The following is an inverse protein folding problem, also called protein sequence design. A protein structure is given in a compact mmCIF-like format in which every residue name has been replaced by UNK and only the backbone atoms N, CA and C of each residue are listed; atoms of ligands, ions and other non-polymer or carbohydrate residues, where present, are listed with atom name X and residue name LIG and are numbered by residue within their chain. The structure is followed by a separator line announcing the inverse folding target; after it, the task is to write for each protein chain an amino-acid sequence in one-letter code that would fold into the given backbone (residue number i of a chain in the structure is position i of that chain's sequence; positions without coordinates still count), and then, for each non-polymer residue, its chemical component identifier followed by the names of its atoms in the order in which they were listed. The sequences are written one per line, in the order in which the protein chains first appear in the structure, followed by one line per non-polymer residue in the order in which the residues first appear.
data_IF_000152247777
#
_entry.id   IF_000152247777
#
_cell.length_a   1.000
_cell.length_b   1.000
_cell.length_c   1.000
_cell.angle_alpha   90.00
_cell.angle_beta   90.00
_cell.angle_gamma   90.00
#
_symmetry.space_group_name_H-M   'P 1'
#
loop_
_entity.id
_entity.type
_entity.pdbx_description
1 polymer ?
#
# COMPACT_ATOMS: atom_id res chain seq x y z
N UNK A 1 -7.71 30.08 -5.01
CA UNK A 1 -7.98 28.51 -5.44
C UNK A 1 -7.41 27.74 -4.04
N UNK A 2 -9.02 26.78 -3.91
CA UNK A 2 -9.25 26.07 -2.79
C UNK A 2 -8.13 25.48 -2.21
N UNK A 3 -7.44 25.35 -1.15
CA UNK A 3 -6.80 25.24 0.10
C UNK A 3 -6.71 23.54 -0.68
N UNK A 4 -8.00 22.53 -0.77
CA UNK A 4 -7.81 21.63 -1.26
C UNK A 4 -7.41 21.07 -2.41
N UNK A 5 -6.82 21.99 -3.57
CA UNK A 5 -6.80 21.65 -4.41
C UNK A 5 -5.13 22.21 -4.63
N UNK A 6 -3.90 21.19 -5.63
CA UNK A 6 -2.46 21.80 -5.64
C UNK A 6 -2.95 22.41 -6.83
N UNK A 7 -3.58 22.21 -7.58
CA UNK A 7 -3.99 22.86 -9.34
C UNK A 7 -5.21 22.89 -9.72
N UNK A 8 -5.20 24.11 -10.62
CA UNK A 8 -7.37 24.01 -11.11
C UNK A 8 -7.78 23.24 -12.24
N UNK A 9 -6.70 22.77 -13.00
CA UNK A 9 -6.91 21.76 -14.27
C UNK A 9 -7.64 20.38 -13.66
N UNK A 10 -8.21 19.52 -13.99
CA UNK A 10 -8.43 18.48 -13.58
C UNK A 10 -8.60 17.10 -14.68
N UNK A 11 -7.78 16.21 -14.52
CA UNK A 11 -7.18 15.15 -15.45
C UNK A 11 -8.73 14.45 -16.27
N UNK A 12 -9.85 15.53 -17.08
CA UNK A 12 -10.59 14.49 -17.06
C UNK A 12 -11.55 15.26 -18.65
N UNK A 13 -11.85 13.92 -19.02
CA UNK A 13 -12.29 14.59 -20.64
C UNK A 13 -13.62 15.93 -20.84
N UNK A 14 -13.41 16.80 -21.32
CA UNK A 14 -13.90 18.08 -21.47
C UNK A 14 -16.00 17.16 -21.49
N UNK A 15 -16.03 18.36 -20.55
CA UNK A 15 -17.35 17.70 -20.02
C UNK A 15 -17.68 16.85 -19.14
N UNK A 16 -16.82 15.99 -18.95
CA UNK A 16 -17.31 15.28 -18.18
C UNK A 16 -17.53 15.20 -16.84
N UNK A 17 -18.87 14.56 -16.13
CA UNK A 17 -19.45 15.07 -14.88
C UNK A 17 -18.33 15.10 -13.73
N UNK A 18 -16.90 14.36 -14.07
CA UNK A 18 -16.57 14.09 -12.62
C UNK A 18 -16.35 15.55 -11.94
N UNK A 19 -16.15 16.54 -12.70
CA UNK A 19 -15.95 17.69 -12.81
C UNK A 19 -16.62 18.49 -11.50
N UNK A 20 -17.76 17.99 -11.80
CA UNK A 20 -19.16 18.77 -10.35
C UNK A 20 -19.06 17.58 -9.55
N UNK A 21 -18.10 16.51 -9.40
CA UNK A 21 -18.08 16.02 -7.91
C UNK A 21 -16.97 16.77 -7.10
N UNK A 22 -15.82 16.83 -8.00
CA UNK A 22 -14.40 17.29 -7.29
C UNK A 22 -14.71 18.16 -6.97
N UNK A 23 -15.70 19.30 -7.69
CA UNK A 23 -15.94 20.71 -7.29
C UNK A 23 -17.01 20.54 -5.88
N UNK A 24 -18.29 19.75 -6.49
CA UNK A 24 -19.02 20.22 -4.83
C UNK A 24 -18.20 19.50 -3.54
N UNK A 25 -17.54 18.35 -3.66
CA UNK A 25 -16.37 17.73 -2.39
C UNK A 25 -15.59 18.99 -2.09
N UNK A 26 -14.87 19.52 -2.88
CA UNK A 26 -13.64 20.64 -2.21
C UNK A 26 -14.95 21.59 -1.37
N UNK A 27 -16.02 22.26 -2.04
CA UNK A 27 -17.05 23.21 -1.26
C UNK A 27 -17.45 22.44 -0.08
N UNK A 28 -17.51 21.10 -0.27
CA UNK A 28 -18.49 20.74 1.27
C UNK A 28 -17.34 20.71 2.03
N UNK A 29 -16.06 20.20 1.90
CA UNK A 29 -15.11 20.38 2.67
C UNK A 29 -15.01 21.74 3.39
N UNK A 30 -14.51 22.63 2.61
CA UNK A 30 -14.72 24.07 2.88
C UNK A 30 -15.65 24.45 3.75
N UNK A 31 -17.59 23.94 3.52
CA UNK A 31 -18.05 24.33 4.52
C UNK A 31 -18.01 24.01 6.20
N UNK A 32 -17.61 22.30 5.87
CA UNK A 32 -17.12 21.95 6.74
C UNK A 32 -15.85 22.27 7.72
N UNK A 33 -15.23 23.18 6.80
CA UNK A 33 -14.41 23.67 7.70
C UNK A 33 -12.87 23.14 8.59
N UNK A 34 -12.49 22.16 8.16
CA UNK A 34 -11.59 21.24 8.21
C UNK A 34 -10.46 21.34 7.80
N UNK A 35 -8.84 21.05 8.27
CA UNK A 35 -7.91 21.26 7.45
C UNK A 35 -7.92 20.45 6.49
N UNK A 36 -7.21 20.76 5.04
CA UNK A 36 -6.81 19.56 4.26
C UNK A 36 -5.69 18.66 4.93
N UNK A 37 -5.27 18.47 5.99
CA UNK A 37 -4.51 17.92 6.60
C UNK A 37 -5.26 16.53 7.30
N UNK A 38 -6.82 17.24 7.43
CA UNK A 38 -7.72 16.27 8.41
C UNK A 38 -8.35 15.39 7.49
N UNK A 39 -8.24 15.38 6.50
CA UNK A 39 -8.70 14.98 5.11
C UNK A 39 -7.96 13.61 4.41
N UNK A 40 -8.26 12.50 4.30
CA UNK A 40 -8.14 11.52 3.94
C UNK A 40 -8.96 11.04 2.95
N UNK A 41 -8.54 11.14 1.54
CA UNK A 41 -8.86 11.00 -0.08
C UNK A 41 -8.30 9.58 -0.42
N UNK A 42 -9.29 8.39 -0.23
CA UNK A 42 -8.76 7.00 -0.51
C UNK A 42 -9.61 6.72 -2.14
N UNK A 43 -9.00 6.49 -3.13
CA UNK A 43 -9.20 6.60 -4.56
C UNK A 43 -9.40 4.83 -5.19
N UNK A 44 -10.21 4.35 -5.90
CA UNK A 44 -10.58 3.04 -6.12
C UNK A 44 -9.54 3.51 -7.75
N UNK A 45 -9.40 2.34 -8.26
CA UNK A 45 -9.03 2.32 -10.12
C UNK A 45 -9.86 2.80 -11.37
N UNK A 46 -10.02 3.98 -11.66
CA UNK A 46 -10.84 4.41 -12.77
C UNK A 46 -10.70 5.70 -12.91
N UNK A 47 -11.24 6.57 -14.29
CA UNK A 47 -11.27 7.73 -14.53
C UNK A 47 -11.01 8.44 -13.30
N UNK A 48 -11.98 8.28 -12.06
CA UNK A 48 -12.34 9.28 -11.28
C UNK A 48 -11.24 9.62 -10.22
N UNK A 49 -10.45 7.93 -10.15
CA UNK A 49 -9.10 7.50 -9.40
C UNK A 49 -8.22 8.64 -9.51
N UNK A 50 -8.01 9.05 -10.31
CA UNK A 50 -6.75 10.08 -11.30
C UNK A 50 -6.58 11.14 -10.42
N UNK A 51 -7.46 11.52 -10.21
CA UNK A 51 -7.77 13.25 -9.46
C UNK A 51 -6.99 13.26 -8.06
N UNK A 52 -6.71 12.13 -7.82
CA UNK A 52 -6.14 11.78 -6.34
C UNK A 52 -4.74 12.88 -5.97
N UNK A 53 -4.01 13.01 -7.45
CA UNK A 53 -2.48 13.55 -7.27
C UNK A 53 -2.84 15.35 -7.41
N UNK A 54 -4.22 15.60 -7.42
CA UNK A 54 -4.71 16.75 -7.62
C UNK A 54 -5.14 17.68 -6.27
N UNK A 55 -5.63 16.76 -5.35
CA UNK A 55 -5.98 17.08 -4.06
C UNK A 55 -4.50 17.35 -3.00
N UNK A 56 -5.11 18.50 -2.07
CA UNK A 56 -4.17 18.74 -1.59
C UNK A 56 -3.88 18.40 0.21
N UNK A 57 -4.63 16.82 0.11
CA UNK A 57 -4.93 15.83 1.09
C UNK A 57 -4.11 14.94 1.68
N UNK A 58 -4.38 13.88 2.25
CA UNK A 58 -3.47 12.83 2.39
C UNK A 58 -4.20 11.81 1.38
N UNK A 59 -3.33 11.70 0.50
CA UNK A 59 -4.34 10.03 -0.85
C UNK A 59 -3.44 9.08 -0.25
N UNK A 60 -4.82 7.98 -0.37
CA UNK A 60 -4.40 6.64 -0.87
C UNK A 60 -4.92 6.41 -3.22
N UNK A 61 -3.89 5.89 -3.32
CA UNK A 61 -4.31 5.59 -4.44
C UNK A 61 -4.83 3.79 -4.79
N UNK A 62 -5.75 3.27 -4.01
CA UNK A 62 -6.06 1.48 -3.76
C UNK A 62 -6.51 0.63 -5.03
N UNK A 63 -6.38 -0.27 -5.17
CA UNK A 63 -6.44 -1.39 -5.99
C UNK A 63 -7.88 -1.72 -6.23
N UNK A 64 -8.64 -2.05 -7.76
CA UNK A 64 -9.83 -2.10 -8.16
C UNK A 64 -10.76 -2.56 -7.30
N UNK A 65 -11.77 -2.22 -6.84
CA UNK A 65 -12.99 -2.41 -5.74
C UNK A 65 -12.20 -2.54 -4.14
N UNK A 66 -11.52 -1.82 -4.01
CA UNK A 66 -10.82 -2.57 -2.75
C UNK A 66 -10.42 -0.92 -2.16
N UNK A 67 -10.43 -0.02 -2.65
CA UNK A 67 -10.93 1.16 -2.06
C UNK A 67 -11.28 1.73 -0.77
N UNK A 68 -12.86 0.70 -0.46
CA UNK A 68 -13.76 0.85 0.61
C UNK A 68 -12.94 0.06 1.60
N UNK A 69 -12.80 -0.93 1.59
CA UNK A 69 -11.75 -2.25 2.69
C UNK A 69 -10.47 -1.58 2.76
N UNK A 70 -9.90 -0.73 2.07
CA UNK A 70 -8.74 0.32 2.49
C UNK A 70 -9.24 1.25 3.52
N UNK A 71 -9.76 2.13 3.12
CA UNK A 71 -10.66 3.21 3.92
C UNK A 71 -11.37 3.04 4.73
N UNK A 72 -11.60 2.04 4.86
CA UNK A 72 -11.93 1.19 6.46
C UNK A 72 -11.24 0.74 7.42
N UNK A 73 -10.20 0.26 6.65
CA UNK A 73 -8.58 0.41 8.01
C UNK A 73 -8.40 1.16 8.00
N UNK A 74 -7.66 2.31 7.31
CA UNK A 74 -7.91 3.54 7.63
C UNK A 74 -8.48 4.35 8.90
N UNK A 75 -9.42 4.63 8.89
CA UNK A 75 -10.54 4.78 9.45
C UNK A 75 -10.50 4.43 11.01
N UNK A 76 -10.60 3.22 10.96
CA UNK A 76 -10.45 2.32 11.88
C UNK A 76 -9.06 2.46 12.71
N UNK A 77 -7.96 2.54 12.36
CA UNK A 77 -6.74 2.95 12.78
C UNK A 77 -6.08 4.52 13.02
N UNK A 78 -6.94 5.75 12.13
CA UNK A 78 -6.81 6.91 12.59
C UNK A 78 -7.39 7.61 14.05
N UNK A 79 -6.72 8.77 14.80
CA UNK A 79 -7.30 9.18 15.46
C UNK A 79 -8.90 9.45 15.83
N UNK A 80 -9.43 10.28 16.07
CA UNK A 80 -11.27 10.58 16.17
C UNK A 80 -10.93 12.30 15.71
N UNK A 81 -12.02 12.45 14.61
CA UNK A 81 -11.99 13.77 14.00
C UNK A 81 -11.43 13.81 12.47
N UNK A 82 -10.99 12.92 12.40
CA UNK A 82 -10.42 12.65 11.16
C UNK A 82 -11.71 12.53 10.21
N UNK A 83 -11.58 12.85 8.88
CA UNK A 83 -12.16 12.71 7.52
C UNK A 83 -11.91 11.77 6.20
N UNK A 84 -12.01 10.71 6.27
CA UNK A 84 -11.96 9.55 5.49
C UNK A 84 -13.11 9.88 4.22
N UNK A 85 -12.53 9.98 3.26
CA UNK A 85 -13.36 9.73 1.99
C UNK A 85 -13.02 9.16 1.28
N UNK A 86 -13.98 7.95 0.29
CA UNK A 86 -13.74 7.55 -0.38
C UNK A 86 -14.23 7.68 -2.25
N UNK A 87 -13.21 7.83 -3.01
CA UNK A 87 -14.35 8.04 -4.49
C UNK A 87 -13.82 6.53 -5.18
N UNK A 88 -15.12 6.00 -5.66
CA UNK A 88 -15.00 4.51 -6.47
C UNK A 88 -16.28 4.90 -7.80
N UNK A 89 -16.03 4.27 -8.84
CA UNK A 89 -16.67 4.42 -10.29
C UNK A 89 -17.52 3.19 -9.76
N UNK A 90 -18.69 3.24 -10.53
CA UNK A 90 -20.22 2.32 -10.63
C UNK A 90 -18.85 0.92 -10.70
N UNK A 91 -18.05 0.87 -11.64
CA UNK A 91 -17.58 -0.26 -12.08
C UNK A 91 -16.74 -0.77 -10.81
N UNK A 92 -16.17 0.19 -10.00
CA UNK A 92 -15.15 -0.08 -8.93
C UNK A 92 -16.13 -0.91 -7.55
N UNK A 93 -17.41 -0.10 -7.35
CA UNK A 93 -18.36 -0.56 -6.95
C UNK A 93 -19.31 -1.58 -7.01
N UNK A 94 -18.98 -2.62 -8.34
CA UNK A 94 -19.84 -3.38 -8.92
C UNK A 94 -18.52 -4.83 -8.19
N UNK A 95 -17.49 -4.53 -8.74
CA UNK A 95 -16.52 -5.64 -8.43
C UNK A 95 -16.15 -5.46 -6.47
N UNK A 96 -16.41 -4.29 -5.99
CA UNK A 96 -15.95 -3.99 -4.60
C UNK A 96 -17.21 -3.87 -3.69
N UNK A 97 -18.69 -4.74 -4.42
CA UNK A 97 -19.32 -4.72 -3.55
C UNK A 97 -20.13 -4.79 -2.35
N UNK A 98 -19.01 -6.58 -1.68
CA UNK A 98 -18.94 -6.42 -0.84
C UNK A 98 -18.37 -5.82 0.36
N UNK A 99 -17.55 -5.59 0.01
CA UNK A 99 -16.60 -3.89 0.62
C UNK A 99 -17.46 -2.89 1.67
N UNK A 100 -17.93 -2.42 0.26
CA UNK A 100 -18.98 -1.52 0.60
C UNK A 100 -20.18 -2.38 1.79
N UNK A 101 -20.94 -3.30 1.76
CA UNK A 101 -21.69 -3.85 2.26
C UNK A 101 -21.55 -3.76 3.69
N UNK A 102 -20.39 -4.77 4.00
CA UNK A 102 -19.45 -4.71 5.21
C UNK A 102 -19.31 -3.58 5.60
N UNK A 103 -18.24 -2.50 5.23
CA UNK A 103 -18.57 -1.10 5.92
C UNK A 103 -19.57 -0.29 6.06
N UNK A 104 -20.58 -1.02 5.94
CA UNK A 104 -22.24 0.29 6.09
C UNK A 104 -22.45 -0.76 7.43
N UNK A 105 -22.41 -2.06 7.29
CA UNK A 105 -23.06 -3.28 8.27
C UNK A 105 -22.20 -3.03 9.36
N UNK A 106 -21.05 -2.66 9.59
CA UNK A 106 -20.23 -2.09 10.77
C UNK A 106 -20.58 -0.96 11.53
N UNK A 107 -20.85 0.02 10.43
CA UNK A 107 -21.13 1.28 10.32
C UNK A 107 -19.75 2.49 10.88
N UNK A 108 -18.59 1.84 10.04
CA UNK A 108 -17.39 2.56 9.80
C UNK A 108 -16.97 3.92 9.63
N UNK A 109 -17.06 4.66 10.26
CA UNK A 109 -17.03 6.41 10.28
C UNK A 109 -16.23 6.27 8.77
N UNK A 110 -16.75 6.51 7.69
CA UNK A 110 -16.25 6.58 6.35
C UNK A 110 -17.47 7.35 5.64
N UNK A 111 -16.98 8.03 4.24
CA UNK A 111 -18.11 8.56 3.28
C UNK A 111 -17.42 8.30 1.99
N UNK A 112 -18.00 7.28 1.81
CA UNK A 112 -18.31 6.59 0.05
C UNK A 112 -18.93 7.60 -0.72
N UNK A 113 -18.04 8.80 -2.16
CA UNK A 113 -18.89 9.17 -3.24
C UNK A 113 -18.94 8.20 -4.39
N UNK A 114 -19.85 7.55 -4.61
CA UNK A 114 -19.71 6.99 -5.80
C UNK A 114 -19.97 7.68 -7.18
N UNK A 115 -18.97 7.91 -8.00
CA UNK A 115 -18.91 8.38 -9.83
C UNK A 115 -20.16 7.17 -10.18
N UNK A 116 -21.24 7.34 -10.65
CA UNK A 116 -21.83 6.27 -11.42
C UNK A 116 -22.12 6.95 -12.59
N UNK A 117 -21.01 6.84 -13.69
CA UNK A 117 -21.35 7.19 -15.02
C UNK A 117 -21.60 6.14 -16.41
N UNK A 118 -22.60 5.17 -15.38
CA UNK A 118 -23.52 4.33 -16.12
C UNK A 118 -22.32 2.95 -16.98
N UNK A 119 -20.78 3.52 -17.11
CA UNK A 119 -20.13 2.47 -17.45
C UNK A 119 -18.59 2.57 -17.13
N UNK A 120 -17.49 1.37 -17.32
CA UNK A 120 -16.42 1.32 -17.23
C UNK A 120 -15.60 2.44 -18.26
N UNK A 121 -15.20 3.47 -17.87
CA UNK A 121 -14.57 4.78 -18.71
C UNK A 121 -13.16 4.54 -19.03
N UNK A 122 -12.46 4.15 -18.05
CA UNK A 122 -11.44 3.99 -18.38
C UNK A 122 -10.66 2.57 -19.39
N UNK A 123 -11.20 1.79 -19.07
CA UNK A 123 -11.23 0.50 -19.52
C UNK A 123 -11.81 0.24 -21.30
N UNK A 124 -12.47 1.44 -21.94
CA UNK A 124 -13.19 1.32 -23.14
C UNK A 124 -14.66 1.28 -23.41
N UNK A 125 -15.47 1.70 -22.14
CA UNK A 125 -16.99 1.58 -22.13
C UNK A 125 -17.25 0.40 -21.94
N UNK A 126 -17.09 -0.22 -21.69
CA UNK A 126 -17.71 -2.06 -20.71
C UNK A 126 -18.98 -1.27 -19.95
N UNK A 127 -20.14 -2.42 -19.78
CA UNK A 127 -20.76 -2.16 -18.62
C UNK A 127 -20.47 -2.61 -17.40
N UNK A 128 -21.21 -1.66 -15.93
CA UNK A 128 -20.71 -2.04 -14.69
C UNK A 128 -22.07 -3.12 -14.16
N UNK A 129 -22.35 -3.26 -13.09
CA UNK A 129 -23.33 -3.92 -12.46
C UNK A 129 -24.54 -2.66 -12.17
N UNK A 130 -24.10 -1.86 -12.04
CA UNK A 130 -24.66 -0.32 -12.13
C UNK A 130 -25.93 0.20 -13.58
N UNK A 131 -25.21 -0.17 -14.63
CA UNK A 131 -25.18 -0.10 -15.94
C UNK A 131 -26.91 -0.28 -15.88
N UNK A 132 -27.93 0.47 -16.40
CA UNK A 132 -28.99 0.63 -16.42
C UNK A 132 -29.31 -0.58 -17.78
N UNK A 133 -31.07 -1.15 -17.18
CA UNK A 133 -31.47 -2.15 -18.55
C UNK A 133 -31.57 -1.31 -19.48
N UNK A 134 -30.98 -1.48 -21.06
CA UNK A 134 -31.10 -1.19 -22.51
C UNK A 134 -30.21 0.20 -22.57
N UNK A 135 -29.69 0.37 -21.73
CA UNK A 135 -28.19 1.13 -21.63
C UNK A 135 -27.09 1.01 -22.97
N UNK A 136 -26.59 1.66 -23.66
CA UNK A 136 -25.43 0.97 -24.81
C UNK A 136 -24.57 0.94 -24.41
N UNK A 137 -23.38 0.12 -24.71
CA UNK A 137 -22.05 0.47 -23.95
C UNK A 137 -21.30 -0.12 -25.43
N UNK A 138 -19.72 0.18 -25.49
CA UNK A 138 -18.90 -0.37 -26.36
C UNK A 138 -19.46 -1.67 -26.74
N UNK A 139 -19.53 -2.93 -26.03
CA UNK A 139 -19.76 -4.31 -25.90
C UNK A 139 -20.69 -4.47 -25.49
N UNK A 140 -21.64 -4.15 -25.16
CA UNK A 140 -23.17 -4.68 -25.66
C UNK A 140 -24.30 -3.52 -26.19
N UNK A 141 -23.96 -3.14 -27.31
CA UNK A 141 -24.11 -2.26 -28.71
C UNK A 141 -26.08 -2.27 -28.75
N UNK A 142 -26.70 -3.39 -27.96
CA UNK A 142 -28.06 -3.50 -28.27
C UNK A 142 -28.70 -3.09 -27.07
N UNK A 143 -27.90 -3.10 -25.90
CA UNK A 143 -28.82 -2.49 -24.65
C UNK A 143 -27.54 -3.58 -23.85
N UNK A 144 -27.55 -3.42 -22.61
CA UNK A 144 -27.71 -4.21 -21.39
C UNK A 144 -28.86 -4.73 -21.29
N UNK A 145 -29.06 -6.22 -20.91
CA UNK A 145 -30.05 -6.89 -20.76
C UNK A 145 -30.23 -6.93 -19.09
N UNK A 146 -29.00 -7.40 -17.90
CA UNK A 146 -28.85 -7.69 -17.24
C UNK A 146 -29.80 -6.42 -16.09
N UNK A 147 -30.62 -7.00 -15.39
CA UNK A 147 -30.72 -5.59 -14.57
C UNK A 147 -29.74 -4.87 -13.41
N UNK A 148 -29.61 -3.90 -13.23
CA UNK A 148 -29.15 -3.06 -12.55
C UNK A 148 -29.10 -3.36 -10.93
N UNK A 149 -27.72 -3.12 -10.42
CA UNK A 149 -27.86 -3.03 -8.71
C UNK A 149 -28.49 -1.81 -8.42
N UNK A 150 -29.53 -1.43 -7.68
CA UNK A 150 -29.46 -0.17 -6.32
C UNK A 150 -28.96 0.00 -5.62
N UNK A 151 -27.44 0.10 -5.85
CA UNK A 151 -26.78 0.39 -5.09
C UNK A 151 -27.23 1.39 -3.80
N UNK A 152 -27.76 2.32 -3.92
CA UNK A 152 -28.14 3.03 -2.39
C UNK A 152 -29.44 2.53 -2.00
N UNK A 153 -30.02 1.36 -2.39
CA UNK A 153 -30.71 0.38 -1.51
C UNK A 153 -30.15 -0.68 -0.44
N UNK A 154 -28.91 -1.07 -1.14
CA UNK A 154 -28.43 -2.02 -0.93
C UNK A 154 -27.65 -2.03 0.51
N UNK A 155 -27.06 -0.57 0.11
CA UNK A 155 -25.73 0.47 1.13
C UNK A 155 -26.80 0.40 2.54
N UNK A 156 -27.82 1.06 2.16
CA UNK A 156 -28.93 1.71 3.22
C UNK A 156 -29.99 0.31 3.89
N UNK A 157 -30.27 -0.82 3.03
CA UNK A 157 -30.41 -2.24 3.58
C UNK A 157 -29.56 -3.11 4.56
N UNK A 158 -28.36 -2.93 4.29
CA UNK A 158 -26.97 -3.54 4.87
C UNK A 158 -26.50 -2.27 6.32
N UNK A 159 -27.20 -1.03 6.28
CA UNK A 159 -27.21 -0.52 7.66
C UNK A 159 -26.48 0.99 7.58
N UNK A 160 -26.33 1.29 6.39
CA UNK A 160 -25.80 2.61 6.21
C UNK A 160 -26.14 3.55 7.25
N UNK A 161 -25.59 4.29 7.81
CA UNK A 161 -26.29 5.55 8.73
C UNK A 161 -27.08 6.77 7.65
N UNK A 162 -26.16 7.25 6.55
CA UNK A 162 -26.73 8.09 5.31
C UNK A 162 -26.54 7.67 4.25
N UNK A 163 -27.45 7.51 3.16
CA UNK A 163 -27.63 7.19 1.82
C UNK A 163 -27.85 8.59 1.08
N UNK A 164 -27.38 9.09 -0.04
CA UNK A 164 -28.09 9.62 -0.92
C UNK A 164 -27.57 9.49 -2.58
N UNK A 165 -28.56 9.82 -3.15
CA UNK A 165 -28.49 9.62 -4.86
C UNK A 165 -28.51 10.97 -5.29
N UNK A 166 -27.90 11.75 -6.07
CA UNK A 166 -27.93 13.05 -6.43
C UNK A 166 -27.42 13.10 -7.94
N UNK A 167 -28.07 13.83 -9.03
CA UNK A 167 -27.58 13.91 -10.58
C UNK A 167 -25.59 14.69 -10.48
N UNK A 168 -25.38 14.42 -10.85
CA UNK A 168 -24.11 15.18 -11.17
C UNK A 168 -23.88 16.13 -12.37
N UNK A 169 -25.08 16.94 -11.95
CA UNK A 169 -25.47 18.14 -12.54
C UNK A 169 -25.68 19.53 -11.73
N UNK A 170 -24.68 20.71 -11.59
CA UNK A 170 -24.92 21.63 -10.85
C UNK A 170 -24.18 21.80 -9.50
N UNK A 171 -24.33 22.14 -8.49
CA UNK A 171 -23.97 21.89 -6.68
C UNK A 171 -24.86 21.04 -5.73
N UNK A 172 -23.77 19.93 -5.73
CA UNK A 172 -24.61 19.38 -4.61
C UNK A 172 -23.57 18.83 -3.34
N UNK A 173 -23.38 20.20 -3.14
CA UNK A 173 -21.97 19.96 -2.01
C UNK A 173 -22.69 20.39 -0.29
N UNK A 174 -23.95 20.44 -0.62
CA UNK A 174 -24.71 20.54 0.62
C UNK A 174 -24.96 18.96 0.98
N UNK A 175 -25.17 17.90 -0.15
CA UNK A 175 -25.77 16.75 0.60
C UNK A 175 -24.13 15.79 1.02
N UNK A 176 -23.12 16.15 0.27
CA UNK A 176 -21.92 15.90 0.67
C UNK A 176 -21.75 16.34 1.77
N UNK A 177 -21.64 17.59 2.44
CA UNK A 177 -21.09 17.77 3.80
C UNK A 177 -22.27 17.24 4.45
N UNK A 178 -23.69 17.15 3.96
CA UNK A 178 -24.29 16.25 5.48
C UNK A 178 -24.07 14.79 5.28
N UNK A 179 -23.15 14.15 4.30
CA UNK A 179 -22.68 12.59 4.22
C UNK A 179 -21.35 12.68 5.19
N UNK A 180 -20.95 13.71 4.67
CA UNK A 180 -19.01 13.58 5.70
C UNK A 180 -19.56 14.11 6.88
N UNK A 181 -20.50 14.77 7.39
CA UNK A 181 -21.13 15.24 8.63
C UNK A 181 -21.75 14.16 9.61
N UNK A 182 -22.02 12.72 8.68
CA UNK A 182 -22.66 11.70 9.09
C UNK A 182 -21.68 10.97 10.09
N UNK A 183 -21.64 10.52 11.44
CA UNK A 183 -21.11 9.86 12.35
C UNK A 183 -21.37 8.38 11.56
N UNK A 184 -20.16 7.61 11.09
CA UNK A 184 -20.12 6.38 10.63
C UNK A 184 -20.88 6.24 9.32
N UNK A 185 -20.84 5.00 8.56
CA UNK A 185 -20.93 4.67 7.47
C UNK A 185 -21.83 5.64 6.42
N UNK A 186 -21.54 7.04 5.62
CA UNK A 186 -22.39 7.19 4.22
C UNK A 186 -21.52 6.79 3.00
N UNK A 187 -22.80 6.71 2.49
CA UNK A 187 -22.70 7.22 0.73
C UNK A 187 -23.34 8.07 0.11
N UNK A 188 -22.87 8.50 -0.90
CA UNK A 188 -23.65 9.32 -1.79
C UNK A 188 -23.45 8.93 -3.33
N UNK A 189 -24.12 8.29 -4.09
CA UNK A 189 -24.28 7.89 -5.19
C UNK A 189 -24.37 9.09 -6.01
N UNK A 190 -24.00 9.54 -6.92
CA UNK A 190 -23.40 10.75 -7.89
C UNK A 190 -23.66 10.17 -9.38
N UNK A 191 -25.19 10.41 -10.16
CA UNK A 191 -24.89 10.02 -11.33
C UNK A 191 -24.59 10.66 -12.44
N UNK A 192 -23.83 10.26 -13.13
CA UNK A 192 -23.18 11.07 -14.54
C UNK A 192 -23.50 10.69 -15.72
N UNK A 193 -23.20 11.02 -17.03
CA UNK A 193 -22.64 10.70 -18.28
C UNK A 193 -21.69 10.45 -18.59
N UNK A 194 -21.05 9.41 -18.45
CA UNK A 194 -19.67 9.17 -19.43
C UNK A 194 -20.08 10.01 -20.84
N UNK A 195 -18.85 11.02 -21.46
CA UNK A 195 -18.65 11.78 -22.75
C UNK A 195 -18.45 10.85 -23.52
N UNK A 196 -17.26 10.35 -23.74
CA UNK A 196 -16.79 9.35 -24.54
C UNK A 196 -17.40 8.41 -25.22
N UNK A 197 -17.91 7.60 -24.33
CA UNK A 197 -18.37 6.22 -24.06
C UNK A 197 -20.22 6.61 -24.19
N UNK A 198 -20.99 7.08 -23.11
CA UNK A 198 -22.13 6.68 -22.99
C UNK A 198 -22.77 7.73 -23.39
N UNK A 199 -22.47 8.87 -23.93
CA UNK A 199 -23.18 9.61 -24.82
C UNK A 199 -22.91 8.98 -26.30
N UNK A 200 -22.14 9.08 -26.73
CA UNK A 200 -21.73 8.39 -27.75
C UNK A 200 -22.45 7.00 -28.23
N UNK A 201 -22.79 6.25 -27.48
CA UNK A 201 -23.41 4.77 -27.52
C UNK A 201 -25.25 5.40 -27.51
N UNK A 202 -25.47 6.43 -26.52
CA UNK A 202 -26.61 6.68 -26.59
C UNK A 202 -27.02 7.92 -27.09
N UNK A 203 -27.08 8.47 -28.42
CA UNK A 203 -26.94 10.21 -28.78
C UNK A 203 -28.40 10.51 -28.47
N UNK A 204 -28.82 11.28 -27.59
CA UNK A 204 -29.86 12.13 -27.52
C UNK A 204 -30.42 12.08 -25.68
N UNK A 205 -30.08 11.02 -25.58
CA UNK A 205 -30.02 10.81 -23.84
C UNK A 205 -29.57 11.64 -23.31
N UNK A 206 -31.05 11.82 -22.37
CA UNK A 206 -31.03 12.85 -21.26
C UNK A 206 -30.34 12.18 -19.84
N UNK A 207 -29.56 12.71 -19.18
CA UNK A 207 -29.38 12.33 -17.84
C UNK A 207 -30.64 11.70 -16.85
N UNK A 208 -31.51 13.23 -16.64
CA UNK A 208 -32.52 12.94 -15.99
C UNK A 208 -33.50 12.06 -16.69
N UNK A 209 -33.84 11.91 -18.02
CA UNK A 209 -34.74 11.34 -18.33
C UNK A 209 -34.28 9.52 -18.06
N UNK A 210 -33.11 8.72 -18.49
CA UNK A 210 -32.71 8.25 -18.10
C UNK A 210 -32.66 7.44 -16.41
N UNK A 211 -32.55 8.71 -15.94
CA UNK A 211 -32.33 8.29 -14.51
C UNK A 211 -34.15 8.13 -13.87
N UNK A 212 -35.06 8.31 -14.56
CA UNK A 212 -36.08 8.44 -14.18
C UNK A 212 -36.96 6.78 -14.99
N UNK A 213 -36.72 6.75 -16.09
CA UNK A 213 -36.92 5.36 -17.06
C UNK A 213 -36.21 4.14 -15.89
N UNK A 214 -34.98 4.72 -15.44
CA UNK A 214 -34.47 3.45 -15.06
C UNK A 214 -35.18 2.72 -13.60
N UNK A 215 -35.63 3.80 -12.88
CA UNK A 215 -36.50 3.72 -11.36
C UNK A 215 -35.07 4.46 -10.66
N UNK A 216 -34.58 5.01 -10.74
CA UNK A 216 -33.56 5.46 -9.90
C UNK A 216 -33.91 6.83 -9.04
N UNK A 217 -34.40 6.40 -8.15
CA UNK A 217 -35.18 7.32 -7.31
C UNK A 217 -34.21 8.34 -6.70
N UNK A 218 -34.10 9.62 -7.07
CA UNK A 218 -33.42 10.79 -6.21
C UNK A 218 -33.78 10.94 -5.03
N UNK A 219 -32.79 11.10 -3.92
CA UNK A 219 -33.01 11.62 -2.42
C UNK A 219 -31.59 11.49 -1.65
N UNK A 220 -32.18 11.28 -0.11
CA UNK A 220 -31.44 10.94 1.05
C UNK A 220 -32.11 10.30 1.70
N UNK A 221 -31.77 9.03 2.26
CA UNK A 221 -32.07 8.42 3.16
C UNK A 221 -31.24 8.30 4.30
N UNK A 222 -31.79 8.11 5.96
CA UNK A 222 -31.13 8.37 6.92
C UNK A 222 -32.03 7.39 7.84
N UNK A 223 -30.99 6.90 9.10
CA UNK A 223 -30.90 6.26 9.72
C UNK A 223 -30.93 7.24 11.17
N UNK A 224 -31.83 6.12 12.37
CA UNK A 224 -31.22 6.76 13.38
C UNK A 224 -29.84 6.51 13.81
N UNK A 225 -29.07 7.87 14.60
CA UNK A 225 -27.78 7.62 15.06
C UNK A 225 -27.55 5.93 15.62
N UNK A 226 -26.84 5.41 15.15
CA UNK A 226 -25.78 4.05 15.89
C UNK A 226 -24.44 4.17 15.94
N UNK A 227 -23.65 3.43 17.40
CA UNK A 227 -22.36 3.97 17.49
C UNK A 227 -21.75 3.66 15.86
N UNK A 228 -20.42 4.37 15.96
CA UNK A 228 -19.25 3.84 14.94
C UNK A 228 -18.64 2.53 14.96
N UNK A 229 -18.55 1.84 14.78
CA UNK A 229 -17.64 0.89 14.27
C UNK A 229 -15.89 1.19 15.05
N UNK A 230 -15.66 1.16 16.47
CA UNK A 230 -14.39 1.05 16.87
C UNK A 230 -13.89 -0.29 17.24
N UNK A 231 -12.44 -0.21 16.36
CA UNK A 231 -11.69 -1.86 17.26
C UNK A 231 -11.84 -2.11 18.88
N UNK A 232 -12.08 -2.94 18.88
CA UNK A 232 -12.11 -3.08 20.54
C UNK A 232 -10.42 -2.95 21.03
N UNK A 233 -10.99 -1.92 22.25
CA UNK A 233 -9.92 -1.59 23.42
C UNK A 233 -9.72 -2.81 24.34
N UNK A 234 -8.47 -3.02 24.61
CA UNK A 234 -8.27 -4.21 25.52
C UNK A 234 -8.71 -4.09 27.51
N UNK A 235 -8.92 -5.02 27.72
CA UNK A 235 -9.56 -4.80 28.78
C UNK A 235 -9.01 -3.70 29.93
N UNK A 236 -8.15 -3.58 29.81
CA UNK A 236 -6.81 -2.35 30.65
C UNK A 236 -6.87 -0.81 29.78
N UNK A 237 -7.62 -0.50 29.33
CA UNK A 237 -7.99 0.60 28.34
C UNK A 237 -6.89 0.82 27.46
N UNK A 238 -6.06 -0.03 27.62
CA UNK A 238 -4.77 0.12 25.82
C UNK A 238 -5.18 -0.33 24.85
N UNK A 239 -5.16 0.56 23.68
CA UNK A 239 -5.55 0.47 22.60
C UNK A 239 -5.33 -0.95 21.42
N UNK A 240 -6.21 -1.78 21.68
CA UNK A 240 -6.74 -3.25 21.43
C UNK A 240 -5.98 -4.12 21.36
N UNK A 241 -6.05 -5.58 20.70
CA UNK A 241 -5.48 -6.64 21.27
C UNK A 241 -4.16 -6.82 20.47
N UNK A 242 -3.17 -5.57 20.13
CA UNK A 242 -1.94 -6.00 19.38
C UNK A 242 -0.88 -5.04 20.39
N UNK A 243 -0.50 -5.27 21.14
CA UNK A 243 0.40 -4.83 21.98
C UNK A 243 1.19 -3.23 21.52
N UNK A 244 2.15 -2.49 21.99
CA UNK A 244 2.50 -1.12 21.53
C UNK A 244 2.44 -0.75 19.67
N UNK A 245 1.69 0.10 19.66
CA UNK A 245 1.65 0.31 18.24
C UNK A 245 2.64 0.69 17.65
N UNK A 246 3.49 0.45 16.43
CA UNK A 246 4.38 0.58 15.23
C UNK A 246 5.26 1.34 16.16
N UNK A 247 4.32 2.65 16.08
CA UNK A 247 5.13 4.15 17.04
C UNK A 247 4.84 3.97 18.07
N UNK A 248 4.65 3.45 18.74
CA UNK A 248 5.19 3.08 20.04
C UNK A 248 6.06 1.97 20.91
N UNK A 249 6.72 1.18 19.68
CA UNK A 249 8.12 0.84 19.99
C UNK A 249 9.16 0.99 20.53
N UNK A 250 9.60 0.70 21.35
CA UNK A 250 10.72 1.48 22.22
C UNK A 250 11.98 1.65 21.26
N UNK A 251 12.76 2.57 20.92
CA UNK A 251 13.70 3.01 19.70
C UNK A 251 14.78 1.96 20.29
N UNK A 252 15.80 1.33 19.29
CA UNK A 252 16.64 0.19 19.42
C UNK A 252 17.70 1.10 20.01
N UNK A 253 17.96 0.68 21.11
CA UNK A 253 19.22 1.20 21.52
C UNK A 253 20.43 1.06 21.47
N UNK A 254 21.59 2.29 20.77
CA UNK A 254 22.90 2.41 20.63
C UNK A 254 23.45 1.45 21.32
N UNK A 255 24.20 0.26 21.37
CA UNK A 255 25.19 0.06 22.18
C UNK A 255 26.49 0.10 21.38
N UNK A 256 26.59 0.02 20.16
CA UNK A 256 27.65 -0.24 18.98
C UNK A 256 27.67 0.71 18.71
N UNK A 257 29.06 1.49 17.79
CA UNK A 257 29.20 2.59 16.81
C UNK A 257 30.04 2.00 15.50
N UNK A 258 28.75 1.79 14.40
CA UNK A 258 29.24 1.66 13.19
C UNK A 258 30.77 2.87 12.96
N UNK A 259 31.66 2.42 12.21
CA UNK A 259 32.36 2.99 11.36
C UNK A 259 31.89 3.76 9.39
N UNK A 260 30.57 3.38 9.32
CA UNK A 260 29.99 3.82 8.15
C UNK A 260 29.12 5.43 8.11
N UNK A 261 30.25 6.09 6.91
CA UNK A 261 29.68 7.72 6.95
C UNK A 261 28.54 7.95 5.88
N UNK A 262 28.00 6.93 5.87
CA UNK A 262 26.94 7.44 4.68
C UNK A 262 25.81 6.18 4.01
N UNK A 263 25.52 5.84 2.99
CA UNK A 263 24.46 4.76 2.15
C UNK A 263 25.62 3.30 1.90
N UNK A 264 24.53 2.44 2.42
CA UNK A 264 25.20 1.17 2.16
C UNK A 264 24.51 0.41 1.93
N UNK A 265 24.26 -0.10 0.81
CA UNK A 265 23.11 -0.95 -0.21
C UNK A 265 23.84 -2.72 -0.42
N UNK A 266 23.41 -3.42 0.64
CA UNK A 266 23.57 -4.92 0.73
C UNK A 266 22.25 -5.98 -0.48
N UNK A 267 22.51 -6.55 -1.12
CA UNK A 267 21.94 -7.49 -1.62
C UNK A 267 22.00 -9.14 -1.29
N UNK A 268 21.28 -9.35 0.03
CA UNK A 268 21.62 -11.05 0.38
C UNK A 268 20.70 -12.11 -0.06
N UNK A 269 21.12 -13.29 -0.54
CA UNK A 269 20.50 -13.79 -1.89
C UNK A 269 21.05 -15.63 -1.64
N UNK A 270 20.18 -16.16 -1.11
CA UNK A 270 20.26 -17.63 -1.24
C UNK A 270 18.98 -18.63 -1.09
N UNK A 271 19.32 -19.83 -1.17
CA UNK A 271 17.94 -20.89 -1.31
C UNK A 271 16.86 -21.07 -0.06
N UNK A 272 15.76 -21.24 -0.19
CA UNK A 272 14.60 -21.03 0.68
C UNK A 272 15.07 -22.34 1.52
N UNK A 273 14.61 -21.71 3.07
CA UNK A 273 15.37 -22.74 4.30
C UNK A 273 17.15 -21.85 4.20
N UNK A 274 17.88 -21.45 4.28
CA UNK A 274 18.95 -21.12 4.58
C UNK A 274 19.49 -19.34 5.15
N UNK A 275 17.67 -19.33 5.88
CA UNK A 275 17.75 -18.18 6.75
C UNK A 275 18.10 -16.62 5.99
N UNK A 276 17.69 -15.99 5.03
CA UNK A 276 17.94 -15.51 4.66
C UNK A 276 17.23 -13.77 5.09
N UNK A 277 15.84 -14.33 5.02
CA UNK A 277 15.23 -13.20 6.02
C UNK A 277 15.55 -13.02 7.15
N UNK A 278 16.21 -14.12 7.98
CA UNK A 278 15.91 -14.31 9.62
C UNK A 278 17.76 -13.36 9.70
N UNK A 279 18.30 -13.72 8.85
CA UNK A 279 20.20 -13.15 8.85
C UNK A 279 19.79 -11.44 8.32
N UNK A 280 19.05 -10.80 7.72
CA UNK A 280 18.74 -9.87 6.89
C UNK A 280 18.19 -9.43 8.66
N UNK A 281 17.25 -10.12 9.60
CA UNK A 281 16.53 -9.18 10.34
C UNK A 281 17.58 -8.46 10.77
N UNK A 282 18.77 -10.20 11.58
CA UNK A 282 19.43 -9.60 12.74
C UNK A 282 20.46 -8.78 12.31
N UNK A 283 20.93 -8.41 10.85
CA UNK A 283 21.86 -7.49 10.48
C UNK A 283 21.37 -6.38 10.64
N UNK A 284 19.95 -6.24 10.49
CA UNK A 284 18.94 -4.61 10.29
C UNK A 284 19.54 -4.11 11.58
N UNK A 285 19.00 -5.06 12.80
CA UNK A 285 18.86 -4.63 14.81
C UNK A 285 20.60 -4.32 14.83
N UNK A 286 21.61 -5.40 14.58
CA UNK A 286 22.88 -4.85 14.62
C UNK A 286 23.31 -4.00 13.78
N UNK A 287 22.70 -3.47 12.71
CA UNK A 287 23.12 -1.67 12.50
C UNK A 287 22.09 -0.67 13.09
N UNK A 288 21.26 -0.88 13.53
CA UNK A 288 20.18 0.24 14.48
C UNK A 288 20.94 0.09 15.84
N UNK A 289 21.20 -0.86 16.40
CA UNK A 289 22.19 -0.60 17.72
C UNK A 289 23.60 0.06 17.52
N UNK A 290 24.22 0.30 16.08
CA UNK A 290 25.03 0.33 15.50
C UNK A 290 24.79 1.89 15.42
N UNK A 291 23.63 2.81 15.56
CA UNK A 291 23.44 4.02 15.20
C UNK A 291 23.08 4.29 13.76
N UNK A 292 23.08 3.13 12.97
CA UNK A 292 22.33 3.63 11.43
C UNK A 292 20.64 3.53 11.26
N UNK A 293 20.55 4.12 10.50
CA UNK A 293 19.34 4.13 9.63
C UNK A 293 19.06 2.97 8.78
N UNK A 294 18.17 2.17 8.72
CA UNK A 294 18.15 0.53 8.25
C UNK A 294 16.48 1.20 7.75
N UNK A 295 16.73 0.47 6.24
CA UNK A 295 15.50 0.13 5.52
C UNK A 295 15.93 -1.62 4.91
N UNK A 296 14.71 -2.55 5.01
CA UNK A 296 14.70 -3.62 4.79
C UNK A 296 13.41 -3.88 3.63
N UNK A 297 14.02 -5.01 2.53
CA UNK A 297 12.97 -5.31 1.77
C UNK A 297 13.27 -6.83 1.67
N UNK A 298 11.96 -8.15 1.24
CA UNK A 298 12.17 -9.06 1.37
C UNK A 298 11.68 -9.31 -0.14
N UNK A 299 12.34 -10.66 -0.74
CA UNK A 299 11.61 -11.38 -1.75
C UNK A 299 12.01 -12.57 -2.01
N UNK A 300 10.79 -13.21 -2.12
CA UNK A 300 10.73 -14.60 -2.10
C UNK A 300 8.98 -15.03 -2.41
N UNK A 301 9.47 -16.20 -3.68
CA UNK A 301 8.38 -17.11 -3.84
C UNK A 301 7.12 -17.15 -3.13
N UNK A 302 5.65 -17.24 -3.67
CA UNK A 302 4.48 -17.78 -2.10
C UNK A 302 4.98 -18.85 -1.95
N UNK A 303 5.46 -20.07 -2.98
CA UNK A 303 5.36 -21.49 -1.65
C UNK A 303 6.08 -21.18 -1.28
N UNK A 304 6.12 -21.99 -0.03
CA UNK A 304 6.95 -22.02 1.23
C UNK A 304 8.15 -22.86 0.92
N UNK A 305 9.59 -22.61 1.38
CA UNK A 305 10.65 -23.33 1.40
C UNK A 305 11.31 -23.97 0.11
N UNK A 306 10.73 -23.63 -1.07
CA UNK A 306 11.26 -23.35 -2.29
C UNK A 306 11.57 -22.50 -3.31
N UNK A 307 12.92 -22.61 -3.88
CA UNK A 307 13.28 -21.69 -4.94
C UNK A 307 14.12 -20.49 -4.09
N UNK A 308 14.23 -19.09 -4.72
CA UNK A 308 15.10 -17.92 -3.91
C UNK A 308 14.44 -17.56 -2.89
N UNK A 309 15.71 -16.81 -1.85
CA UNK A 309 14.91 -15.70 -0.82
C UNK A 309 15.87 -14.71 -1.09
N UNK A 310 15.74 -13.77 -1.08
CA UNK A 310 16.63 -12.79 -1.62
C UNK A 310 15.93 -11.13 -0.13
N UNK A 311 16.81 -10.74 0.43
CA UNK A 311 16.74 -9.85 0.94
C UNK A 311 17.83 -8.42 0.64
N UNK A 312 16.93 -7.39 0.71
CA UNK A 312 17.66 -6.01 0.14
C UNK A 312 17.81 -5.08 1.49
N UNK A 313 19.08 -4.61 1.78
CA UNK A 313 19.13 -3.67 3.04
C UNK A 313 19.65 -2.75 2.62
N UNK A 314 19.57 -1.17 3.26
CA UNK A 314 20.33 -0.44 3.20
C UNK A 314 20.35 -0.17 4.36
N UNK A 315 21.35 0.38 4.79
CA UNK A 315 22.44 0.66 5.92
C UNK A 315 23.05 2.18 5.88
N UNK A 316 22.54 2.96 6.78
CA UNK A 316 22.89 4.62 6.37
C UNK A 316 22.97 5.54 7.45
N UNK A 317 24.21 6.15 7.63
CA UNK A 317 24.38 7.27 8.35
C UNK A 317 23.36 8.18 8.85
N UNK A 318 22.72 8.64 7.41
CA UNK A 318 21.63 9.44 7.69
C UNK A 318 19.96 9.16 6.58
N UNK A 319 18.86 9.59 7.64
CA UNK A 319 17.84 9.24 7.23
C UNK A 319 17.87 8.77 5.68
N UNK A 320 16.50 7.69 5.53
CA UNK A 320 16.08 6.53 4.35
C UNK A 320 15.43 7.48 4.05
N UNK A 321 15.26 8.22 2.55
CA UNK A 321 13.90 8.78 1.95
C UNK A 321 13.47 7.54 0.88
N UNK A 322 14.48 6.59 0.54
CA UNK A 322 14.08 5.78 -0.67
C UNK A 322 14.56 4.35 -0.25
N UNK A 323 13.72 3.43 -0.28
CA UNK A 323 13.78 1.47 0.41
C UNK A 323 14.74 1.45 -0.81
N UNK A 324 14.38 1.66 -1.89
CA UNK A 324 14.65 0.80 -3.17
C UNK A 324 16.37 0.72 -3.30
N UNK A 325 16.86 -0.50 -3.77
CA UNK A 325 18.26 -0.63 -4.03
C UNK A 325 18.33 -0.74 -5.57
N UNK A 326 18.41 0.21 -6.46
CA UNK A 326 18.79 0.06 -7.63
C UNK A 326 20.30 -0.08 -8.19
N UNK A 327 21.36 0.34 -7.45
CA UNK A 327 23.02 -0.24 -7.45
C UNK A 327 23.30 -0.73 -6.53
N UNK A 328 23.38 -1.99 -6.07
CA UNK A 328 23.59 -2.81 -5.04
C UNK A 328 25.26 -1.88 -4.92
N UNK A 329 25.60 -1.60 -3.65
CA UNK A 329 27.41 -1.19 -3.04
C UNK A 329 27.76 -2.82 -2.80
N UNK A 330 27.06 -3.65 -2.28
CA UNK A 330 27.56 -5.56 -2.17
C UNK A 330 26.26 -6.42 -2.11
N UNK A 331 26.94 -7.69 -2.48
CA UNK A 331 25.77 -8.77 -3.24
C UNK A 331 26.62 -9.81 -2.42
N UNK A 332 25.93 -10.94 -1.85
CA UNK A 332 26.24 -11.69 -1.11
C UNK A 332 25.25 -13.04 -1.54
N UNK A 333 25.83 -13.78 -2.01
CA UNK A 333 24.81 -15.40 -3.14
C UNK A 333 25.83 -16.58 -1.99
N UNK A 334 24.75 -16.95 -1.37
CA UNK A 334 25.01 -18.35 -0.54
C UNK A 334 24.28 -19.54 -1.21
N UNK A 335 23.70 -19.26 -2.56
CA UNK A 335 23.41 -20.81 -3.14
C UNK A 335 23.09 -20.50 -5.03
N UNK A 336 22.95 -21.58 -5.35
CA UNK A 336 22.68 -21.50 -6.80
C UNK A 336 21.27 -20.72 -7.07
N UNK A 337 20.40 -21.31 -6.19
CA UNK A 337 19.04 -20.69 -6.39
C UNK A 337 19.02 -18.50 -6.30
N UNK A 338 19.73 -18.46 -5.49
CA UNK A 338 20.06 -17.34 -5.15
C UNK A 338 20.71 -15.74 -6.18
N UNK A 339 22.08 -17.09 -6.41
CA UNK A 339 22.76 -16.72 -7.85
C UNK A 339 22.01 -16.58 -9.02
N UNK A 340 21.23 -17.60 -9.42
CA UNK A 340 20.08 -17.70 -10.61
C UNK A 340 19.15 -16.66 -10.56
N UNK A 341 18.88 -16.25 -9.13
CA UNK A 341 17.13 -15.28 -9.26
C UNK A 341 18.13 -13.35 -9.19
N UNK A 342 19.15 -13.78 -9.22
CA UNK A 342 20.27 -12.62 -8.94
C UNK A 342 21.04 -11.82 -9.99
N UNK A 343 21.36 -13.16 -11.24
CA UNK A 343 21.82 -13.34 -12.44
C UNK A 343 22.57 -11.96 -12.95
N UNK A 344 21.02 -10.88 -13.48
CA UNK A 344 20.81 -10.07 -14.34
C UNK A 344 21.63 -8.82 -13.39
N UNK A 345 21.23 -8.64 -12.22
CA UNK A 345 21.79 -7.80 -11.06
C UNK A 345 23.53 -7.47 -10.91
N UNK A 346 23.31 -8.93 -11.08
CA UNK A 346 25.20 -8.91 -11.01
C UNK A 346 25.44 -8.39 -11.99
N UNK A 347 25.30 -9.04 -13.79
CA UNK A 347 25.61 -8.42 -14.47
C UNK A 347 25.89 -6.91 -14.41
N UNK A 348 25.13 -6.41 -14.15
CA UNK A 348 24.82 -4.92 -14.05
C UNK A 348 25.61 -4.06 -13.27
N UNK A 349 25.77 -4.99 -12.43
CA UNK A 349 26.98 -4.19 -11.39
C UNK A 349 28.64 -3.80 -12.13
N UNK A 350 28.81 -2.35 -11.81
CA UNK A 350 30.18 -1.53 -12.89
C UNK A 350 31.36 -1.68 -11.30
N UNK A 351 30.70 -1.84 -10.28
CA UNK A 351 31.49 -1.18 -9.03
C UNK A 351 31.04 -2.54 -8.21
N UNK A 352 31.64 -2.40 -6.53
CA UNK A 352 31.08 -2.84 -5.41
C UNK A 352 31.75 -4.41 -5.58
N UNK A 353 31.18 -4.77 -4.34
CA UNK A 353 31.66 -6.63 -3.90
C UNK A 353 30.84 -7.64 -4.37
N UNK A 354 31.09 -8.85 -4.47
CA UNK A 354 30.83 -9.67 -4.85
C UNK A 354 31.05 -10.98 -4.23
N UNK A 355 30.48 -10.82 -2.79
CA UNK A 355 30.66 -12.20 -1.98
C UNK A 355 29.90 -13.45 -2.79
N UNK A 356 30.70 -14.64 -3.29
CA UNK A 356 29.99 -16.02 -3.56
C UNK A 356 30.64 -16.77 -3.27
N UNK A 357 29.55 -17.64 -2.98
CA UNK A 357 29.74 -19.21 -2.46
C UNK A 357 30.81 -19.89 -3.42
N UNK A 358 31.73 -20.19 -2.55
CA UNK A 358 33.21 -20.92 -3.68
C UNK A 358 32.91 -22.26 -4.78
N UNK A 359 31.60 -22.64 -4.39
CA UNK A 359 31.45 -23.94 -5.00
C UNK A 359 30.71 -23.65 -6.50
N UNK A 360 30.19 -22.57 -6.09
CA UNK A 360 29.58 -21.61 -7.57
C UNK A 360 30.27 -21.02 -8.72
N UNK A 361 29.47 -20.75 -9.96
CA UNK A 361 30.35 -20.66 -11.23
C UNK A 361 29.98 -18.94 -11.44
N UNK A 362 31.25 -18.44 -11.08
CA UNK A 362 31.40 -16.64 -11.41
C UNK A 362 30.57 -16.07 -12.28
N UNK A 363 29.60 -15.25 -12.25
CA UNK A 363 29.19 -14.59 -12.95
C UNK A 363 29.65 -13.73 -13.76
N UNK A 364 29.60 -13.24 -15.15
CA UNK A 364 29.66 -11.97 -15.27
C UNK A 364 29.74 -10.44 -14.65
N UNK A 365 30.68 -9.79 -14.05
CA UNK A 365 29.83 -8.46 -13.19
C UNK A 365 31.24 -7.63 -13.40
N UNK A 366 30.91 -6.27 -13.27
CA UNK A 366 31.86 -5.27 -12.98
C UNK A 366 32.66 -5.34 -11.44
N UNK A 367 32.01 -5.94 -10.66
CA UNK A 367 31.90 -6.25 -8.63
C UNK A 367 33.48 -6.84 -8.70
N UNK A 368 34.29 -6.54 -7.77
CA UNK A 368 35.04 -7.08 -6.95
C UNK A 368 34.87 -8.59 -6.56
N UNK A 369 34.87 -9.70 -7.17
CA UNK A 369 34.50 -11.28 -7.05
C UNK A 369 35.64 -11.55 -5.44
N UNK A 370 34.80 -12.20 -4.30
CA UNK A 370 35.49 -12.74 -3.39
C UNK A 370 34.95 -14.57 -3.52
N UNK A 371 35.25 -14.99 -3.33
CA UNK A 371 34.92 -16.38 -3.40
C UNK A 371 35.05 -16.72 -1.69
N UNK A 372 34.18 -17.71 -1.34
CA UNK A 372 34.33 -17.91 0.45
C UNK A 372 33.21 -19.50 0.49
N UNK A 373 33.59 -20.18 1.40
CA UNK A 373 32.69 -20.99 1.78
C UNK A 373 31.61 -20.88 2.69
N UNK A 374 30.45 -20.49 2.25
CA UNK A 374 29.60 -20.14 3.55
C UNK A 374 28.78 -21.64 3.50
N UNK A 375 28.41 -22.32 2.67
CA UNK A 375 27.73 -23.61 3.28
C UNK A 375 28.40 -24.88 3.60
N UNK A 376 29.68 -25.11 3.25
CA UNK A 376 30.10 -26.05 4.24
C UNK A 376 30.79 -26.12 5.96
N UNK A 377 30.91 -24.43 6.31
CA UNK A 377 31.12 -24.37 7.41
C UNK A 377 29.84 -24.22 8.34
N UNK A 378 29.14 -24.14 8.01
CA UNK A 378 27.64 -23.35 8.79
C UNK A 378 26.17 -24.44 8.30
N UNK A 379 26.76 -25.33 7.21
CA UNK A 379 25.33 -25.85 6.98
C UNK A 379 24.31 -24.75 5.99
N UNK A 380 23.21 -24.92 5.57
CA UNK A 380 22.56 -24.35 4.69
C UNK A 380 21.87 -23.64 5.62
N UNK A 381 21.49 -24.56 6.74
CA UNK A 381 20.66 -23.30 7.83
C UNK A 381 20.98 -22.16 8.14
N UNK A 382 22.38 -21.65 8.55
CA UNK A 382 22.86 -20.86 8.69
C UNK A 382 23.94 -20.13 7.90
N UNK A 383 24.21 -20.37 6.69
CA UNK A 383 24.94 -19.54 5.61
C UNK A 383 25.06 -18.26 5.22
N UNK A 384 23.70 -17.96 4.95
CA UNK A 384 22.95 -16.27 5.21
C UNK A 384 23.56 -15.53 6.16
N UNK A 385 23.24 -15.94 7.54
CA UNK A 385 24.23 -15.12 8.48
C UNK A 385 25.63 -15.70 8.82
N UNK A 386 26.39 -16.49 8.82
CA UNK A 386 27.51 -16.76 8.29
C UNK A 386 28.36 -16.09 7.38
N UNK A 387 27.96 -15.76 6.16
CA UNK A 387 28.27 -14.58 5.33
C UNK A 387 28.51 -13.97 5.79
N UNK A 388 26.92 -12.84 5.77
CA UNK A 388 26.78 -11.70 7.36
C UNK A 388 28.31 -11.67 8.06
N UNK A 389 28.58 -12.41 9.18
CA UNK A 389 29.78 -12.09 10.18
C UNK A 389 31.19 -12.28 8.90
N UNK A 390 30.95 -12.67 7.98
CA UNK A 390 32.44 -12.70 7.07
C UNK A 390 32.40 -11.22 6.34
N UNK A 391 31.47 -11.12 5.69
CA UNK A 391 31.19 -9.39 5.46
C UNK A 391 31.62 -8.41 6.50
N UNK A 392 30.76 -8.69 7.35
CA UNK A 392 31.34 -7.45 8.46
C UNK A 392 33.02 -7.57 8.82
N UNK A 393 33.49 -8.66 9.37
CA UNK A 393 34.76 -9.08 9.21
C UNK A 393 35.32 -8.29 8.30
N UNK A 394 35.21 -8.98 6.81
CA UNK A 394 36.17 -7.84 5.65
C UNK A 394 35.93 -6.68 5.51
N UNK A 395 34.67 -6.37 5.76
CA UNK A 395 34.82 -4.97 5.46
C UNK A 395 34.51 -3.59 6.82
N UNK A 396 34.68 -4.07 7.88
CA UNK A 396 34.20 -3.34 9.05
C UNK A 396 33.73 -2.41 9.27
N UNK A 397 32.47 -2.19 8.67
CA UNK A 397 31.52 -1.58 8.31
C UNK A 397 30.55 -1.53 9.86
N UNK A 398 30.43 -2.72 10.52
CA UNK A 398 29.57 -2.76 11.57
C UNK A 398 30.73 -3.57 12.40
N UNK A 399 30.81 -3.19 14.16
CA UNK A 399 31.57 -4.44 14.89
C UNK A 399 30.56 -5.61 14.94
N UNK A 400 31.71 -6.51 15.23
CA UNK A 400 31.02 -8.17 14.87
C UNK A 400 30.06 -8.52 16.07
N UNK A 401 30.77 -7.46 17.35
CA UNK A 401 30.06 -8.00 18.58
C UNK A 401 28.39 -7.37 18.43
N UNK A 402 28.19 -6.16 17.20
CA UNK A 402 26.67 -5.65 17.31
C UNK A 402 25.92 -7.13 16.52
N UNK A 403 26.36 -7.94 15.46
CA UNK A 403 25.74 -8.96 14.95
C UNK A 403 25.69 -9.79 16.04
N UNK A 404 26.76 -10.56 16.97
CA UNK A 404 26.60 -11.44 17.77
C UNK A 404 24.98 -11.15 18.75
N UNK A 405 25.19 -9.98 19.66
CA UNK A 405 24.25 -9.65 20.70
C UNK A 405 22.75 -9.17 19.65
N UNK A 406 23.03 -9.28 18.94
CA UNK A 406 21.43 -9.32 17.98
C UNK A 406 21.22 -10.85 17.56
N UNK A 407 21.79 -11.67 17.25
CA UNK A 407 22.22 -13.12 17.23
C UNK A 407 20.95 -13.57 18.52
N UNK A 408 22.28 -13.17 19.50
CA UNK A 408 21.83 -13.60 21.32
C UNK A 408 20.07 -13.50 21.05
N UNK A 409 19.91 -11.96 21.03
CA UNK A 409 18.63 -11.82 21.14
C UNK A 409 17.64 -12.18 20.55
N UNK A 410 17.69 -12.48 19.49
CA UNK A 410 17.23 -13.13 18.44
C UNK A 410 16.35 -14.29 19.00
N UNK A 411 15.40 -15.05 18.09
CA UNK A 411 14.83 -16.28 17.92
C UNK A 411 15.86 -17.81 18.01
N UNK A 412 17.19 -17.45 17.47
CA UNK A 412 18.18 -18.06 17.04
C UNK A 412 19.13 -18.00 18.05
N UNK A 413 19.41 -17.49 18.98
CA UNK A 413 19.76 -16.87 20.07
C UNK A 413 20.47 -18.54 20.81
N UNK A 414 19.42 -19.14 21.48
CA UNK A 414 20.13 -20.29 22.04
C UNK A 414 20.53 -21.51 20.93
N UNK A 415 20.18 -21.58 19.52
CA UNK A 415 20.12 -22.80 18.05
C UNK A 415 21.25 -21.95 17.24
N UNK A 416 21.95 -21.26 17.43
CA UNK A 416 22.86 -20.77 16.86
C UNK A 416 24.76 -20.90 17.29
N UNK A 417 25.41 -21.74 16.05
CA UNK A 417 26.97 -22.10 17.20
C UNK A 417 27.31 -20.59 16.90
N UNK A 418 27.81 -19.97 17.80
CA UNK A 418 28.42 -18.79 18.07
C UNK A 418 29.90 -19.13 17.33
N UNK A 419 30.54 -20.13 17.81
CA UNK A 419 32.17 -20.74 16.83
C UNK A 419 32.20 -20.51 15.55
N UNK A 420 31.26 -20.59 14.95
CA UNK A 420 31.00 -20.20 13.44
C UNK A 420 31.23 -18.80 13.47
N UNK A 421 31.42 -17.69 14.05
CA UNK A 421 31.05 -16.48 13.41
C UNK A 421 32.48 -16.73 13.38
N UNK A 422 33.62 -15.86 12.44
CA UNK A 422 34.88 -15.35 12.61
C UNK A 422 34.90 -14.16 13.93
N UNK A 423 36.19 -14.60 14.02
CA UNK A 423 36.64 -14.11 15.37
C UNK A 423 37.28 -12.63 15.20
N UNK A 424 37.38 -11.41 15.92
CA UNK A 424 37.83 -10.37 15.75
C UNK A 424 39.36 -11.08 15.67
N UNK A 425 39.81 -10.11 14.67
CA UNK A 425 41.41 -9.99 14.54
C UNK A 425 42.17 -9.29 15.79
N UNK A 426 42.52 -9.83 16.63
CA UNK A 426 43.57 -9.72 17.87
C UNK A 426 44.54 -9.11 17.52
N UNK A 427 45.10 -7.94 17.41
CA UNK A 427 46.09 -7.26 16.78
C UNK A 427 47.43 -8.07 17.32
N UNK A 428 48.19 -8.64 16.11
CA UNK A 428 48.86 -8.99 15.94
C UNK A 428 50.17 -7.88 15.98
N UNK A 429 50.48 -7.23 17.18
CA UNK A 429 51.64 -6.28 17.44
C UNK A 429 52.35 -7.54 17.43
N UNK A 430 53.74 -7.26 16.65
CA UNK A 430 54.81 -7.50 16.64
C UNK A 430 55.67 -6.65 16.41
#
# INVERSE_FOLDING_TARGET
MSAFLTRPDLPFCKGCGHHFVVRSTVKALEILGVDPLDVILVTDIGCHGIVDGHFATHTVHGLHGRAVALAAGIAMGLPPGKKVIVYVGDGGATIGLQHILEAARMNVDLTVVVHNNMLYGMTGGQPSGLTPRGFRTAITPQGVKLPPHDLCQLAFDAGASFVARVLGQGDFSEVLHRAMRTEGFALVEVLELCVEYGVKWNPGLRLKALVEEAGLALGTWARPPRPVFRLPEAADGSPGPRGPGLLDLPPVETKFHSTLRGRWALVLSGSAGEGVQQAAMILARAAMAAGLHVARRGSYPVTVGVGFSTAELILSADPILYPGVQEPDAVVITSEDGLSHQQDRIRGMRRGILWLEASLSVPETGAEVRLRRFREPAGARYAALYALGVVLQETGILPLEALQEAIRESPLGSQFPFHLLPRENGGSGG
#
